data_IF_124606094846
#
_entry.id   IF_124606094846
#
_cell.length_a   1.000
_cell.length_b   1.000
_cell.length_c   1.000
_cell.angle_alpha   90.00
_cell.angle_beta   90.00
_cell.angle_gamma   90.00
#
_symmetry.space_group_name_H-M   'P 1'
#
loop_
_entity.id
_entity.type
_entity.pdbx_description
1 polymer ?
#
# COMPACT_ATOMS: atom_id res chain seq x y z
N UNK A 1 -24.15 -7.20 24.54
CA UNK A 1 -24.56 -7.22 23.35
C UNK A 1 -23.00 -6.88 22.52
N UNK A 2 -22.88 -5.59 23.03
CA UNK A 2 -21.27 -5.24 22.46
C UNK A 2 -20.23 -6.30 22.40
N UNK A 3 -19.90 -7.01 23.67
CA UNK A 3 -18.84 -8.59 23.23
C UNK A 3 -19.07 -9.60 22.75
N UNK A 4 -21.02 -9.78 22.40
CA UNK A 4 -21.14 -10.74 21.39
C UNK A 4 -21.28 -10.54 20.06
N UNK A 5 -20.61 -8.90 19.69
CA UNK A 5 -20.35 -9.06 18.13
C UNK A 5 -19.21 -8.49 17.30
N UNK A 6 -18.35 -8.38 18.98
CA UNK A 6 -16.83 -8.98 18.77
C UNK A 6 -16.02 -10.42 18.49
N UNK A 7 -17.45 -10.94 19.05
CA UNK A 7 -16.61 -12.51 19.08
C UNK A 7 -17.46 -13.40 17.94
N UNK A 8 -18.87 -12.67 17.23
CA UNK A 8 -19.68 -13.39 16.46
C UNK A 8 -19.24 -12.81 15.01
N UNK A 9 -18.62 -12.02 14.64
CA UNK A 9 -18.08 -11.82 13.31
C UNK A 9 -16.58 -12.14 12.83
N UNK A 10 -15.41 -12.30 13.60
CA UNK A 10 -14.56 -13.45 13.67
C UNK A 10 -14.68 -15.02 13.53
N UNK A 11 -15.68 -15.42 14.21
CA UNK A 11 -16.17 -16.42 14.03
C UNK A 11 -17.03 -17.37 13.29
N UNK A 12 -17.99 -15.83 12.79
CA UNK A 12 -18.47 -16.18 11.48
C UNK A 12 -17.68 -16.47 10.06
N UNK A 13 -16.57 -15.77 10.40
CA UNK A 13 -15.47 -15.37 8.97
C UNK A 13 -15.05 -16.98 9.17
N UNK A 14 -14.69 -17.47 10.06
CA UNK A 14 -13.66 -18.85 10.67
C UNK A 14 -14.86 -19.86 10.19
N UNK A 15 -15.93 -20.09 10.38
CA UNK A 15 -16.74 -20.95 9.75
C UNK A 15 -16.85 -21.08 8.32
N UNK A 16 -17.41 -19.99 7.99
CA UNK A 16 -17.04 -19.91 6.13
C UNK A 16 -16.09 -20.55 5.87
N UNK A 17 -15.25 -20.13 6.31
CA UNK A 17 -13.41 -20.42 5.55
C UNK A 17 -13.21 -22.09 5.92
N UNK A 18 -13.81 -22.24 7.05
CA UNK A 18 -14.12 -23.78 7.87
C UNK A 18 -15.22 -24.67 6.48
N UNK A 19 -16.06 -24.37 6.56
CA UNK A 19 -16.96 -24.89 5.43
C UNK A 19 -16.39 -25.17 3.92
N UNK A 20 -16.04 -23.87 3.02
CA UNK A 20 -14.98 -23.75 2.36
C UNK A 20 -13.62 -25.22 1.94
N UNK A 21 -13.43 -24.93 2.78
CA UNK A 21 -11.99 -26.18 3.76
C UNK A 21 -12.80 -27.55 3.38
N UNK A 22 -13.71 -28.07 3.88
CA UNK A 22 -14.12 -28.95 3.94
C UNK A 22 -14.80 -29.34 2.46
N UNK A 23 -15.66 -28.73 2.15
CA UNK A 23 -16.50 -28.86 1.09
C UNK A 23 -15.93 -28.74 -0.26
N UNK A 24 -15.10 -27.51 -0.53
CA UNK A 24 -14.06 -27.47 -1.63
C UNK A 24 -13.55 -28.86 -2.38
N UNK A 25 -13.36 -29.01 -3.32
CA UNK A 25 -12.46 -30.14 -3.85
C UNK A 25 -10.98 -29.17 -4.86
N UNK A 26 -10.29 -30.11 -3.47
CA UNK A 26 -8.67 -29.60 -3.86
C UNK A 26 -7.87 -30.32 -4.55
N UNK A 27 -8.24 -29.41 -6.14
CA UNK A 27 -7.30 -30.52 -7.35
C UNK A 27 -5.96 -29.62 -7.04
N UNK A 28 -4.93 -29.76 -7.11
CA UNK A 28 -3.87 -29.30 -7.07
C UNK A 28 -2.79 -29.64 -7.81
N UNK A 29 -2.61 -29.05 -8.84
CA UNK A 29 -1.25 -29.60 -10.10
C UNK A 29 -0.28 -28.29 -10.06
N UNK A 30 0.80 -28.90 -10.37
CA UNK A 30 2.17 -27.91 -10.27
C UNK A 30 1.82 -26.65 -11.26
N UNK A 31 1.24 -26.05 -11.95
CA UNK A 31 0.74 -25.30 -13.11
C UNK A 31 -0.36 -24.64 -12.38
N UNK A 32 -1.01 -25.23 -11.34
CA UNK A 32 -2.45 -24.11 -10.75
C UNK A 32 -1.42 -23.60 -9.69
N UNK A 33 -0.65 -24.57 -9.05
CA UNK A 33 -0.18 -23.86 -7.57
C UNK A 33 1.11 -23.07 -7.62
N UNK A 34 1.88 -22.50 -9.10
CA UNK A 34 2.51 -21.49 -9.22
C UNK A 34 1.75 -20.19 -9.56
N UNK A 35 2.48 -19.17 -9.48
CA UNK A 35 2.79 -17.96 -10.36
C UNK A 35 1.95 -17.95 -11.48
N UNK A 36 0.86 -17.68 -11.91
CA UNK A 36 0.50 -17.54 -13.72
C UNK A 36 1.62 -15.96 -14.42
N UNK A 37 2.58 -16.77 -14.64
CA UNK A 37 3.53 -16.48 -15.64
C UNK A 37 3.18 -16.55 -17.13
N UNK A 38 3.27 -15.88 -17.73
CA UNK A 38 3.70 -15.61 -19.23
C UNK A 38 4.50 -16.74 -20.24
N UNK A 39 4.98 -17.83 -19.35
CA UNK A 39 6.15 -18.77 -20.07
C UNK A 39 7.48 -18.48 -19.57
N UNK A 40 7.61 -17.70 -18.83
CA UNK A 40 9.13 -17.27 -18.50
C UNK A 40 9.17 -17.02 -17.09
N UNK A 41 10.20 -17.93 -16.57
CA UNK A 41 10.82 -17.70 -15.00
C UNK A 41 11.30 -16.66 -15.53
N UNK A 42 11.62 -15.82 -14.58
CA UNK A 42 12.47 -14.11 -14.61
C UNK A 42 13.39 -14.42 -13.32
N UNK A 43 14.63 -15.29 -13.95
CA UNK A 43 15.36 -15.24 -12.56
C UNK A 43 16.40 -14.26 -12.34
N UNK A 44 15.22 -13.49 -11.71
CA UNK A 44 15.94 -11.91 -11.52
C UNK A 44 15.11 -11.23 -10.35
N UNK A 45 15.95 -10.99 -9.39
CA UNK A 45 15.47 -9.80 -8.56
C UNK A 45 14.06 -9.53 -8.12
N UNK A 46 13.93 -10.24 -6.51
CA UNK A 46 12.49 -10.06 -6.26
C UNK A 46 11.97 -8.54 -5.75
N UNK A 47 12.74 -7.77 -5.68
CA UNK A 47 12.55 -6.60 -5.25
C UNK A 47 12.26 -5.64 -6.63
N UNK A 48 11.05 -5.31 -6.64
CA UNK A 48 10.43 -4.46 -7.54
C UNK A 48 11.07 -2.95 -7.57
N UNK A 49 11.60 -1.84 -8.62
CA UNK A 49 11.95 -1.07 -8.33
C UNK A 49 10.83 -0.16 -8.15
N UNK A 50 10.16 0.81 -6.67
CA UNK A 50 9.56 1.61 -6.98
C UNK A 50 9.69 3.35 -6.47
N UNK A 51 8.11 3.68 -6.97
CA UNK A 51 8.46 5.20 -6.93
C UNK A 51 8.21 5.57 -5.21
N UNK A 52 9.66 6.39 -4.78
CA UNK A 52 9.78 7.17 -3.49
C UNK A 52 8.38 7.26 -2.85
N UNK A 53 7.71 8.54 -4.07
CA UNK A 53 6.59 8.80 -3.76
C UNK A 53 5.34 8.10 -2.72
N UNK A 54 5.45 6.46 -2.57
CA UNK A 54 4.54 5.74 -2.02
C UNK A 54 5.16 5.33 -0.58
N UNK A 55 6.42 5.80 -0.29
CA UNK A 55 6.69 5.27 0.68
C UNK A 55 6.79 6.93 1.94
N UNK A 56 7.11 7.95 0.86
CA UNK A 56 6.27 9.25 1.41
C UNK A 56 4.93 9.32 2.15
N UNK A 57 3.79 8.70 1.14
CA UNK A 57 2.86 8.70 2.08
C UNK A 57 2.36 7.88 3.03
N UNK A 58 3.20 6.93 3.31
CA UNK A 58 3.19 6.37 4.60
C UNK A 58 4.01 6.97 5.64
N UNK A 59 5.07 7.54 5.69
CA UNK A 59 5.44 8.45 6.56
C UNK A 59 5.41 9.73 6.81
N UNK A 60 4.34 10.50 5.89
CA UNK A 60 3.57 11.90 6.02
C UNK A 60 1.94 11.24 6.35
N UNK A 61 1.57 9.97 6.53
CA UNK A 61 0.33 9.51 7.55
C UNK A 61 0.92 9.73 9.02
N UNK A 62 1.70 9.22 9.48
CA UNK A 62 2.35 8.89 10.82
C UNK A 62 2.31 10.19 11.55
N UNK A 63 2.41 11.35 10.95
CA UNK A 63 2.32 12.93 12.22
C UNK A 63 1.05 13.32 12.17
N UNK A 64 0.35 12.82 10.36
CA UNK A 64 -1.10 13.92 10.53
C UNK A 64 -1.77 12.48 11.57
N UNK A 65 -1.76 11.53 11.84
CA UNK A 65 -2.35 10.70 12.69
C UNK A 65 -2.38 10.86 14.06
N UNK A 66 -1.54 11.10 14.50
CA UNK A 66 -0.69 11.73 15.39
C UNK A 66 -1.14 12.84 16.38
N UNK A 67 -1.40 13.85 14.82
CA UNK A 67 -2.12 15.17 15.09
C UNK A 67 -3.95 14.83 15.62
N UNK A 68 -4.51 14.11 14.88
CA UNK A 68 -6.06 14.02 15.24
C UNK A 68 -5.50 12.82 16.53
N UNK A 69 -4.68 12.05 16.91
CA UNK A 69 -4.88 11.69 18.30
C UNK A 69 -4.42 12.57 19.45
N UNK A 70 -3.77 13.73 18.77
CA UNK A 70 -3.32 14.96 19.83
C UNK A 70 -4.53 16.08 20.45
N UNK A 71 -5.61 16.08 19.45
CA UNK A 71 -6.54 16.80 19.37
C UNK A 71 -7.99 16.12 20.30
N UNK A 72 -7.84 14.67 20.15
CA UNK A 72 -8.99 14.23 20.81
C UNK A 72 -9.35 14.61 22.30
N UNK A 73 -8.03 14.71 22.96
CA UNK A 73 -8.16 14.84 24.71
C UNK A 73 -8.38 16.20 24.33
N UNK A 74 -8.61 17.54 24.00
CA UNK A 74 -9.02 18.73 23.81
C UNK A 74 -10.72 18.58 23.68
N UNK A 75 -11.05 17.96 22.60
CA UNK A 75 -12.59 17.53 21.98
C UNK A 75 -13.13 16.89 23.30
N UNK A 76 -12.72 15.86 24.28
CA UNK A 76 -13.43 15.74 24.78
C UNK A 76 -13.90 16.52 26.13
N UNK A 77 -12.40 17.41 26.54
CA UNK A 77 -12.93 18.35 27.13
C UNK A 77 -12.78 19.36 27.32
N UNK A 78 -13.83 20.39 26.61
CA UNK A 78 -13.38 21.91 25.99
C UNK A 78 -13.81 22.41 27.52
N UNK A 79 -14.83 21.96 28.35
CA UNK A 79 -15.31 23.16 29.12
C UNK A 79 -13.74 23.01 30.41
N UNK A 80 -12.92 22.08 30.79
CA UNK A 80 -12.13 22.15 31.79
C UNK A 80 -11.00 23.05 31.50
N UNK A 81 -10.30 22.70 29.62
CA UNK A 81 -9.49 23.55 29.05
C UNK A 81 -9.89 24.97 29.39
N UNK A 82 -10.92 25.06 28.73
CA UNK A 82 -11.38 26.61 28.38
C UNK A 82 -10.67 26.87 27.24
N UNK A 83 -10.08 28.08 27.59
CA UNK A 83 -10.14 29.30 26.27
C UNK A 83 -8.28 28.68 26.14
N UNK A 84 -7.59 28.59 27.30
CA UNK A 84 -5.99 28.04 27.26
C UNK A 84 -5.80 26.84 26.73
N UNK A 85 -6.52 26.53 26.68
CA UNK A 85 -6.56 24.24 26.05
C UNK A 85 -6.86 24.82 24.54
N UNK A 86 -7.61 25.81 24.04
CA UNK A 86 -7.78 25.94 22.92
C UNK A 86 -6.67 26.65 21.58
N UNK A 87 -5.92 27.58 22.60
CA UNK A 87 -5.20 28.09 21.92
C UNK A 87 -3.81 27.28 21.82
N UNK A 88 -3.71 26.68 23.00
CA UNK A 88 -2.74 25.62 22.66
C UNK A 88 -2.40 24.12 22.08
N UNK A 89 -3.85 23.89 21.46
CA UNK A 89 -4.31 22.88 20.32
C UNK A 89 -3.87 23.80 19.05
N UNK A 90 -4.59 25.29 18.83
CA UNK A 90 -4.55 25.78 18.10
C UNK A 90 -2.70 26.03 17.61
N UNK A 91 -2.06 26.00 18.17
CA UNK A 91 -0.76 26.60 18.11
C UNK A 91 -0.46 25.25 17.55
N UNK A 92 -0.41 23.98 18.06
CA UNK A 92 0.29 22.52 17.41
C UNK A 92 -0.53 22.48 16.26
N UNK A 93 -1.32 22.57 15.90
CA UNK A 93 -1.88 22.75 14.52
C UNK A 93 -1.55 23.58 13.55
N UNK A 94 -1.54 24.06 14.10
CA UNK A 94 -0.30 25.25 13.31
C UNK A 94 0.69 24.82 12.72
N UNK A 95 1.74 24.44 13.34
CA UNK A 95 3.04 24.18 13.23
C UNK A 95 3.13 22.81 12.30
N UNK A 96 2.37 21.63 12.93
CA UNK A 96 2.10 20.83 11.78
C UNK A 96 1.59 21.10 10.43
N UNK A 97 0.80 21.65 10.65
CA UNK A 97 -0.18 22.71 8.88
C UNK A 97 1.04 23.21 8.82
N UNK A 98 2.40 24.24 8.78
CA UNK A 98 3.37 24.70 8.19
C UNK A 98 3.95 23.82 7.86
N UNK A 99 4.53 22.46 8.61
CA UNK A 99 5.43 21.46 8.35
C UNK A 99 4.80 20.40 6.86
N UNK A 100 3.16 20.53 6.99
CA UNK A 100 2.71 20.28 5.62
C UNK A 100 2.72 20.69 4.72
N UNK A 101 2.59 21.61 4.61
CA UNK A 101 2.62 23.04 3.38
C UNK A 101 4.12 22.82 3.04
N UNK A 102 4.78 22.71 3.40
CA UNK A 102 6.23 22.69 3.01
C UNK A 102 6.30 21.79 2.41
N UNK A 103 5.55 20.12 2.85
CA UNK A 103 6.23 18.75 1.37
C UNK A 103 5.65 18.95 0.76
N UNK A 104 4.69 19.98 0.47
CA UNK A 104 3.62 20.19 -0.59
C UNK A 104 4.21 20.92 -1.61
N UNK A 105 4.83 21.40 -1.23
CA UNK A 105 5.39 22.72 -2.11
C UNK A 105 6.93 21.51 -2.60
N UNK A 106 7.59 20.84 -2.21
CA UNK A 106 8.77 19.72 -2.42
C UNK A 106 7.64 19.25 -3.65
N UNK A 107 6.62 18.86 -3.74
CA UNK A 107 6.09 17.51 -5.06
C UNK A 107 6.49 16.67 -4.49
N UNK A 108 6.68 16.40 -3.17
CA UNK A 108 7.52 14.44 -3.16
C UNK A 108 5.99 13.77 -3.33
N UNK A 109 5.04 13.84 -3.14
CA UNK A 109 4.13 13.48 -3.29
C UNK A 109 3.40 12.98 -4.85
N UNK A 110 4.20 13.70 -5.61
CA UNK A 110 3.54 13.77 -7.29
C UNK A 110 3.97 12.58 -7.50
N UNK A 111 3.38 11.58 -8.47
CA UNK A 111 3.61 10.40 -9.42
C UNK A 111 3.87 10.97 -10.53
N UNK A 112 5.27 11.17 -10.62
CA UNK A 112 5.85 10.71 -12.00
C UNK A 112 5.60 9.73 -13.04
N UNK A 113 5.27 10.04 -14.00
CA UNK A 113 4.98 9.19 -15.17
C UNK A 113 6.06 9.43 -16.49
N UNK A 114 6.88 9.04 -15.96
CA UNK A 114 8.17 8.57 -17.46
C UNK A 114 7.33 8.12 -18.53
N UNK A 115 7.10 8.80 -19.17
CA UNK A 115 6.35 7.44 -20.68
C UNK A 115 8.14 7.42 -21.18
N UNK A 116 9.04 6.75 -21.27
CA UNK A 116 10.19 6.78 -21.92
C UNK A 116 9.55 6.40 -23.65
N UNK A 117 9.53 7.33 -24.27
CA UNK A 117 9.04 7.08 -26.08
C UNK A 117 10.46 6.19 -26.84
N UNK A 118 11.21 5.53 -26.41
CA UNK A 118 12.36 4.73 -26.79
C UNK A 118 11.75 3.30 -26.44
N UNK A 119 10.83 3.22 -27.54
CA UNK A 119 10.42 1.60 -28.02
C UNK A 119 12.13 1.77 -28.84
N UNK A 120 13.02 0.61 -28.99
CA UNK A 120 13.98 0.49 -29.78
C UNK A 120 12.90 -0.18 -30.45
N UNK A 121 12.34 0.07 -31.92
CA UNK A 121 11.98 -0.76 -32.74
C UNK A 121 12.41 -2.50 -32.72
N UNK A 122 11.12 -3.04 -32.45
CA UNK A 122 11.20 -4.65 -32.55
C UNK A 122 12.53 -5.26 -32.75
N UNK A 123 13.10 -5.02 -31.76
CA UNK A 123 14.84 -6.46 -31.83
C UNK A 123 13.84 -7.79 -32.67
N UNK A 124 13.44 -7.97 -33.67
CA UNK A 124 12.91 -9.07 -34.31
C UNK A 124 13.57 -10.25 -33.98
N UNK A 125 13.56 -11.39 -32.79
CA UNK A 125 14.16 -12.58 -32.78
C UNK A 125 13.97 -12.86 -33.86
N UNK A 126 15.54 -12.94 -34.33
CA UNK A 126 15.90 -13.51 -35.80
C UNK A 126 15.56 -14.81 -35.56
N UNK A 127 14.93 -15.37 -36.05
CA UNK A 127 14.40 -16.99 -35.72
C UNK A 127 15.66 -17.43 -36.88
N UNK A 128 16.61 -17.08 -37.83
CA UNK A 128 17.34 -17.09 -38.96
C UNK A 128 18.98 -17.22 -38.40
N UNK A 129 19.20 -17.95 -37.09
CA UNK A 129 20.63 -18.21 -36.45
C UNK A 129 20.46 -19.53 -35.90
N UNK A 130 18.94 -20.66 -36.08
CA UNK A 130 19.06 -21.88 -35.77
C UNK A 130 19.45 -22.92 -36.95
N UNK A 131 19.77 -22.32 -38.01
CA UNK A 131 20.15 -23.41 -39.20
C UNK A 131 21.43 -22.95 -39.27
N UNK A 132 22.67 -22.39 -38.81
CA UNK A 132 24.13 -22.58 -38.86
C UNK A 132 24.39 -23.18 -37.64
N UNK A 133 23.87 -24.03 -36.91
CA UNK A 133 24.90 -24.61 -35.82
C UNK A 133 24.29 -26.12 -35.92
N UNK A 134 23.51 -26.62 -36.95
CA UNK A 134 23.58 -28.09 -36.44
C UNK A 134 24.37 -28.37 -38.20
N UNK A 135 25.19 -28.31 -38.75
CA UNK A 135 26.12 -28.73 -39.98
C UNK A 135 27.52 -29.21 -38.91
#
# INVERSE_FOLDING_TARGET
MFTAYLILCPMVALVLVGMNWLLATSNSYVEKDGPFECGFTSFQQSRSAFSVAFILVAITFLPFDLEMSSILPYVMSPYTNGVYGLMITVLFTMLLVVAFIVEMRTKALQLNRNFTNDLPHTETYDMNTKDNMSQ
#
